data_IF_116674527707
#
_entry.id   IF_116674527707
#
_cell.length_a   1.000
_cell.length_b   1.000
_cell.length_c   1.000
_cell.angle_alpha   90.00
_cell.angle_beta   90.00
_cell.angle_gamma   90.00
#
_symmetry.space_group_name_H-M   'P 1'
#
loop_
_entity.id
_entity.type
_entity.pdbx_description
1 polymer ?
#
# COMPACT_ATOMS: atom_id res chain seq x y z
N UNK A 1 1.85 -21.42 11.75
CA UNK A 1 1.07 -20.75 10.27
C UNK A 1 1.15 -19.39 10.58
N UNK A 2 1.95 -19.21 9.41
CA UNK A 2 1.53 -17.43 9.05
C UNK A 2 0.16 -17.22 8.38
N UNK A 3 -0.78 -16.66 9.00
CA UNK A 3 -1.58 -16.83 8.63
C UNK A 3 -1.44 -15.49 7.28
N UNK A 4 -2.06 -16.22 6.26
CA UNK A 4 -2.30 -15.07 5.04
C UNK A 4 -3.09 -13.39 5.49
N UNK A 5 -2.33 -12.52 5.16
CA UNK A 5 -3.13 -10.91 5.75
C UNK A 5 -4.30 -10.81 4.92
N UNK A 6 -5.49 -10.55 6.15
CA UNK A 6 -6.55 -10.36 5.60
C UNK A 6 -7.35 -8.99 5.00
N UNK A 7 -7.74 -9.33 3.80
CA UNK A 7 -8.04 -7.70 3.23
C UNK A 7 -8.35 -6.38 4.32
N UNK A 8 -8.78 -6.84 5.09
CA UNK A 8 -8.71 -5.74 6.29
C UNK A 8 -7.60 -5.36 6.97
N UNK A 9 -6.49 -6.20 7.11
CA UNK A 9 -5.35 -6.06 7.34
C UNK A 9 -4.64 -5.45 6.37
N UNK A 10 -4.75 -5.37 5.20
CA UNK A 10 -4.12 -4.80 3.82
C UNK A 10 -4.66 -3.55 3.79
N UNK A 11 -5.72 -3.51 4.38
CA UNK A 11 -6.67 -1.81 4.32
C UNK A 11 -5.83 -0.68 5.46
N UNK A 12 -6.12 -1.56 6.50
CA UNK A 12 -5.31 -1.01 7.54
C UNK A 12 -4.17 -0.46 6.76
N UNK A 13 -3.42 -1.57 6.90
CA UNK A 13 -1.71 -0.92 6.19
C UNK A 13 -1.99 0.18 5.13
N UNK A 14 -2.68 -0.30 4.10
CA UNK A 14 -2.75 1.01 3.17
C UNK A 14 -3.19 2.27 3.28
N UNK A 15 -4.19 2.59 4.81
CA UNK A 15 -4.49 3.63 4.97
C UNK A 15 -3.33 4.69 5.73
N UNK A 16 -2.86 3.49 6.60
CA UNK A 16 -1.88 4.25 7.24
C UNK A 16 -0.89 4.79 6.08
N UNK A 17 -0.29 4.08 5.17
CA UNK A 17 0.53 4.94 3.95
C UNK A 17 0.23 6.15 2.81
N UNK A 18 -1.35 6.61 3.44
CA UNK A 18 -2.03 7.10 2.53
C UNK A 18 -2.20 6.12 1.01
N UNK A 19 -2.71 5.16 0.82
CA UNK A 19 -2.69 4.47 -0.31
C UNK A 19 -4.52 3.89 -0.41
N UNK A 20 -5.20 3.99 -1.16
CA UNK A 20 -6.03 3.89 -1.52
C UNK A 20 -6.01 1.94 -1.93
N UNK A 21 -6.07 1.16 -1.28
CA UNK A 21 -6.37 -0.84 -1.68
C UNK A 21 -8.03 -0.68 -2.69
N UNK A 22 -7.60 -1.61 -3.60
CA UNK A 22 -8.89 -1.79 -4.00
C UNK A 22 -8.60 -3.53 -4.54
N UNK A 23 -9.51 -3.89 -3.95
CA UNK A 23 -9.44 -5.24 -4.59
C UNK A 23 -10.13 -6.00 -5.56
N UNK A 24 -9.52 -6.96 -6.37
CA UNK A 24 -9.48 -7.16 -7.60
C UNK A 24 -10.84 -8.60 -7.59
N UNK A 25 -11.60 -8.93 -8.49
CA UNK A 25 -12.44 -9.97 -8.57
C UNK A 25 -11.97 -11.68 -8.90
N UNK A 26 -10.81 -11.32 -9.10
CA UNK A 26 -9.02 -12.33 -9.42
C UNK A 26 -8.56 -12.76 -7.82
N UNK A 27 -8.79 -11.99 -7.12
CA UNK A 27 -8.46 -12.29 -6.04
C UNK A 27 -6.65 -11.12 -5.99
N UNK A 28 -6.66 -10.17 -6.67
CA UNK A 28 -5.32 -9.65 -6.96
C UNK A 28 -6.02 -8.36 -6.53
N UNK A 29 -5.06 -7.46 -5.89
CA UNK A 29 -5.18 -5.77 -5.16
C UNK A 29 -4.47 -4.75 -5.76
N UNK A 30 -5.05 -4.02 -6.17
CA UNK A 30 -4.61 -2.63 -6.61
C UNK A 30 -4.48 -0.91 -5.44
N UNK A 31 -2.93 -0.69 -5.59
CA UNK A 31 -2.61 0.15 -4.82
C UNK A 31 -2.51 1.15 -5.88
N UNK A 32 -3.29 2.58 -5.48
CA UNK A 32 -3.52 3.44 -5.75
C UNK A 32 -2.81 5.00 -4.72
N UNK A 33 -1.61 5.70 -4.98
CA UNK A 33 -1.70 6.53 -4.17
C UNK A 33 -2.78 7.45 -3.66
N UNK A 34 -3.00 8.11 -2.53
CA UNK A 34 -3.77 9.29 -2.11
C UNK A 34 -3.18 9.86 -1.18
N UNK A 35 -2.93 11.36 -2.48
CA UNK A 35 -1.80 12.05 -1.73
C UNK A 35 -3.16 13.13 -1.27
N UNK A 36 -2.68 13.42 0.28
CA UNK A 36 -3.65 13.98 0.69
C UNK A 36 -3.70 15.53 0.21
N UNK A 37 -3.14 16.57 -0.33
CA UNK A 37 -2.76 18.13 -0.84
C UNK A 37 -3.30 18.01 -2.33
N UNK A 38 -3.49 16.36 -3.23
CA UNK A 38 -4.09 16.70 -4.49
C UNK A 38 -3.14 17.02 -5.77
N UNK A 39 -2.00 16.71 -5.61
CA UNK A 39 -0.65 17.13 -6.09
C UNK A 39 -0.09 15.54 -6.11
N UNK A 40 -0.84 14.93 -7.56
CA UNK A 40 -0.42 13.18 -7.52
C UNK A 40 1.13 13.16 -7.24
N UNK A 41 1.79 12.95 -6.17
CA UNK A 41 3.77 12.53 -5.66
C UNK A 41 3.44 11.12 -6.79
N UNK A 42 3.82 11.73 -7.83
CA UNK A 42 3.99 10.72 -9.28
C UNK A 42 4.58 9.08 -8.83
N UNK A 43 5.54 9.19 -7.44
CA UNK A 43 5.86 7.85 -7.21
C UNK A 43 4.93 6.55 -6.92
N UNK A 44 3.67 7.07 -6.56
CA UNK A 44 2.82 5.82 -6.84
C UNK A 44 2.20 5.58 -8.07
N UNK A 45 3.06 5.45 -9.00
CA UNK A 45 2.28 4.74 -10.26
C UNK A 45 1.44 3.87 -9.58
N UNK A 46 0.26 3.92 -10.10
CA UNK A 46 -0.87 2.11 -9.62
C UNK A 46 -0.05 0.94 -10.24
N UNK A 47 -0.38 0.56 -9.24
CA UNK A 47 0.25 -1.17 -8.77
C UNK A 47 -0.77 -2.03 -8.61
N UNK A 48 -1.58 -3.01 -9.65
CA UNK A 48 -2.30 -4.04 -9.79
C UNK A 48 -2.07 -5.22 -10.12
N UNK A 49 -2.35 -6.36 -9.84
CA UNK A 49 -2.43 -7.57 -10.02
C UNK A 49 -1.51 -8.16 -8.26
N UNK A 50 -1.33 -7.47 -7.50
CA UNK A 50 -0.76 -8.02 -6.65
C UNK A 50 -1.59 -8.59 -5.61
N UNK A 51 -0.29 -10.21 -4.89
CA UNK A 51 -1.13 -10.77 -4.31
C UNK A 51 -1.11 -9.98 -2.62
N UNK A 52 -1.73 -10.55 -1.90
CA UNK A 52 -2.13 -10.06 -0.41
C UNK A 52 -0.78 -9.74 0.04
N UNK A 53 0.14 -10.64 0.36
CA UNK A 53 1.51 -10.32 0.60
C UNK A 53 2.49 -9.38 -0.66
N UNK A 54 2.21 -9.49 -1.31
CA UNK A 54 2.81 -8.06 -2.34
C UNK A 54 2.40 -6.83 -1.85
N UNK A 55 1.40 -7.12 -1.68
CA UNK A 55 0.39 -5.48 -1.27
C UNK A 55 1.32 -5.18 0.42
N UNK A 56 1.57 -6.13 0.87
CA UNK A 56 1.99 -6.41 2.72
C UNK A 56 3.62 -5.39 2.23
N UNK A 57 4.37 -6.52 1.40
CA UNK A 57 5.57 -5.69 1.29
C UNK A 57 5.90 -4.79 0.30
N UNK A 58 5.16 -4.42 -0.16
CA UNK A 58 4.84 -2.88 -1.09
C UNK A 58 4.82 -1.80 0.14
N UNK A 59 4.18 -1.95 1.00
CA UNK A 59 3.33 -0.95 1.70
C UNK A 59 4.30 -1.20 2.90
N UNK A 60 5.10 -1.88 3.57
CA UNK A 60 5.65 -1.84 4.09
C UNK A 60 7.72 -1.21 4.29
N UNK A 61 7.54 -1.42 2.52
CA UNK A 61 8.97 -0.68 2.17
C UNK A 61 8.98 1.12 2.00
N UNK A 62 7.08 1.46 1.74
CA UNK A 62 6.99 2.53 1.64
C UNK A 62 7.11 3.07 3.09
N UNK A 63 6.15 2.72 4.24
CA UNK A 63 6.65 3.28 5.65
C UNK A 63 8.04 3.23 6.49
N UNK A 64 8.76 2.48 5.32
CA UNK A 64 10.32 2.76 6.12
C UNK A 64 11.08 3.43 4.90
N UNK A 65 10.56 4.06 4.02
CA UNK A 65 11.29 5.05 3.48
C UNK A 65 10.54 6.30 3.67
N UNK A 66 9.74 6.71 4.31
CA UNK A 66 8.96 7.90 4.79
C UNK A 66 10.02 8.23 6.75
N UNK A 67 9.82 6.98 7.03
CA UNK A 67 10.53 6.79 8.65
C UNK A 67 12.20 7.73 8.56
N UNK A 68 13.19 7.24 7.52
CA UNK A 68 14.18 7.42 7.33
C UNK A 68 14.24 9.23 6.80
N UNK A 69 12.80 9.56 6.77
CA UNK A 69 13.29 11.06 6.44
C UNK A 69 13.33 12.21 7.47
N UNK A 70 12.86 11.47 8.68
CA UNK A 70 12.92 12.43 10.23
C UNK A 70 13.77 12.76 10.91
N UNK A 71 15.33 12.19 10.35
CA UNK A 71 16.66 12.96 11.40
C UNK A 71 17.34 13.78 9.97
N UNK A 72 17.48 14.88 10.04
CA UNK A 72 18.11 16.20 9.78
C UNK A 72 17.64 17.19 10.54
#
# INVERSE_FOLDING_TARGET
MTDEPTVDDLQVLAERNGIKLTPSEDGTYRLDAVDPDGKHDAILTTVQGLTAQQVVDTLQNMAAERDTGSDA
#
